data_IF_653450814228
#
_entry.id   IF_653450814228
#
_cell.length_a   1.000
_cell.length_b   1.000
_cell.length_c   1.000
_cell.angle_alpha   90.00
_cell.angle_beta   90.00
_cell.angle_gamma   90.00
#
_symmetry.space_group_name_H-M   'P 1'
#
loop_
_entity.id
_entity.type
_entity.pdbx_description
1 polymer ?
#
# COMPACT_ATOMS: atom_id res chain seq x y z
N UNK A 1 12.57 -14.63 -12.07
CA UNK A 1 12.38 -14.12 -10.85
C UNK A 1 13.50 -14.57 -10.26
N UNK A 2 13.81 -16.08 -10.09
CA UNK A 2 14.87 -16.96 -9.34
C UNK A 2 16.04 -16.59 -10.18
N UNK A 3 16.06 -16.59 -11.71
CA UNK A 3 17.21 -16.31 -12.51
C UNK A 3 17.82 -14.85 -12.23
N UNK A 4 17.00 -13.79 -12.32
CA UNK A 4 17.36 -12.21 -12.47
C UNK A 4 16.89 -11.85 -10.90
N UNK A 5 16.91 -12.43 -10.63
CA UNK A 5 17.12 -11.88 -8.47
C UNK A 5 15.91 -10.65 -8.10
N UNK A 6 14.59 -11.31 -9.11
CA UNK A 6 13.60 -10.15 -9.62
C UNK A 6 12.59 -9.99 -8.55
N UNK A 7 11.72 -9.52 -7.61
CA UNK A 7 10.91 -9.58 -7.16
C UNK A 7 9.30 -9.97 -8.25
N UNK A 8 8.27 -10.95 -7.48
CA UNK A 8 7.13 -10.85 -8.21
C UNK A 8 6.38 -9.86 -7.72
N UNK A 9 5.04 -9.18 -8.10
CA UNK A 9 4.01 -8.39 -7.60
C UNK A 9 2.76 -8.85 -8.53
N UNK A 10 1.82 -9.80 -7.75
CA UNK A 10 0.79 -10.53 -8.09
C UNK A 10 -0.76 -10.25 -7.47
N UNK A 11 -2.14 -10.07 -7.94
CA UNK A 11 -3.29 -9.73 -7.27
C UNK A 11 -3.39 -11.54 -7.45
N UNK A 12 -4.10 -11.64 -6.06
CA UNK A 12 -5.11 -12.86 -6.31
C UNK A 12 -5.74 -12.86 -4.83
N UNK A 13 -6.72 -13.58 -4.87
CA UNK A 13 -8.07 -13.19 -3.61
C UNK A 13 -8.39 -12.19 -3.58
N UNK A 14 -8.57 -11.33 -4.46
CA UNK A 14 -9.33 -9.81 -4.29
C UNK A 14 -10.87 -9.80 -4.23
N UNK A 15 -11.67 -10.58 -4.58
CA UNK A 15 -12.87 -10.57 -4.50
C UNK A 15 -13.14 -12.06 -4.51
N UNK A 16 -14.42 -12.29 -4.39
CA UNK A 16 -15.55 -13.19 -4.15
C UNK A 16 -15.45 -14.71 -4.91
N UNK A 17 -15.64 -13.65 -6.25
CA UNK A 17 -16.03 -14.16 -7.76
C UNK A 17 -14.48 -14.95 -8.43
N UNK A 18 -13.70 -14.31 -8.47
CA UNK A 18 -12.23 -15.19 -8.37
C UNK A 18 -12.67 -16.32 -7.66
N UNK A 19 -12.07 -16.22 -6.41
CA UNK A 19 -11.99 -17.53 -5.28
C UNK A 19 -13.21 -18.16 -5.80
N UNK A 20 -14.18 -18.28 -5.69
CA UNK A 20 -15.31 -19.28 -6.59
C UNK A 20 -14.69 -19.87 -7.60
N UNK A 21 -14.72 -18.97 -8.76
CA UNK A 21 -14.20 -19.55 -10.23
C UNK A 21 -13.28 -20.15 -9.90
N UNK A 22 -12.16 -19.92 -9.31
CA UNK A 22 -10.77 -20.45 -9.04
C UNK A 22 -10.95 -22.09 -8.68
N UNK A 23 -12.16 -21.70 -7.46
CA UNK A 23 -12.31 -23.33 -6.94
C UNK A 23 -13.09 -23.95 -7.93
N UNK A 24 -14.24 -23.65 -8.64
CA UNK A 24 -15.15 -24.70 -9.41
C UNK A 24 -14.19 -25.27 -10.43
N UNK A 25 -13.21 -24.34 -10.93
CA UNK A 25 -12.54 -25.05 -12.31
C UNK A 25 -10.90 -25.91 -11.84
N UNK A 26 -10.70 -25.48 -10.55
CA UNK A 26 -9.53 -26.20 -9.65
C UNK A 26 -9.53 -26.94 -9.06
N UNK A 27 -10.39 -26.84 -7.84
CA UNK A 27 -10.54 -27.28 -6.59
C UNK A 27 -9.41 -26.98 -5.92
N UNK A 28 -9.39 -25.89 -5.91
CA UNK A 28 -8.23 -24.85 -5.17
C UNK A 28 -8.26 -23.90 -5.04
N UNK A 29 -7.90 -23.01 -4.34
CA UNK A 29 -7.67 -21.57 -4.11
C UNK A 29 -6.67 -21.01 -4.90
N UNK A 30 -6.94 -19.23 -5.15
CA UNK A 30 -5.88 -18.71 -5.79
C UNK A 30 -4.50 -19.33 -4.95
N UNK A 31 -4.71 -18.59 -3.98
CA UNK A 31 -2.92 -19.28 -3.05
C UNK A 31 -2.68 -20.35 -3.06
N UNK A 32 -3.54 -21.28 -3.33
CA UNK A 32 -2.69 -23.36 -3.32
C UNK A 32 -2.46 -22.90 -5.05
N UNK A 33 -2.75 -22.66 -6.19
CA UNK A 33 -2.23 -22.70 -7.53
C UNK A 33 -0.78 -21.60 -7.61
N UNK A 34 -0.92 -20.36 -7.05
CA UNK A 34 0.02 -19.75 -6.83
C UNK A 34 1.33 -20.61 -6.06
N UNK A 35 1.29 -21.08 -5.08
CA UNK A 35 1.73 -22.73 -4.04
C UNK A 35 2.13 -23.78 -4.96
N UNK A 36 1.54 -24.36 -5.72
CA UNK A 36 2.00 -25.53 -6.87
C UNK A 36 2.72 -24.91 -8.23
N UNK A 37 2.32 -23.56 -8.50
CA UNK A 37 3.36 -22.60 -9.40
C UNK A 37 4.76 -22.57 -8.75
N UNK A 38 5.22 -22.41 -7.58
CA UNK A 38 6.18 -22.11 -6.91
C UNK A 38 6.50 -20.58 -7.25
N UNK A 39 5.70 -19.77 -7.05
CA UNK A 39 5.71 -18.18 -7.21
C UNK A 39 5.95 -17.48 -5.82
N UNK A 40 5.26 -18.75 -5.33
CA UNK A 40 5.52 -17.78 -3.84
C UNK A 40 6.67 -17.82 -3.06
N UNK A 41 7.22 -16.90 -2.60
CA UNK A 41 8.67 -16.77 -1.70
C UNK A 41 8.54 -15.28 -1.36
N UNK A 42 9.69 -15.06 -0.25
CA UNK A 42 10.25 -13.68 0.27
C UNK A 42 10.21 -12.88 -0.86
N UNK A 43 10.48 -13.38 -1.65
CA UNK A 43 10.54 -12.33 -3.22
C UNK A 43 8.76 -12.06 -3.88
N UNK A 44 8.06 -12.47 -3.33
CA UNK A 44 6.69 -11.96 -3.73
C UNK A 44 5.76 -11.50 -2.77
N UNK A 45 5.23 -10.47 -3.74
CA UNK A 45 4.42 -9.42 -2.91
C UNK A 45 2.52 -9.82 -3.39
N UNK A 46 1.91 -10.23 -2.74
CA UNK A 46 0.69 -10.61 -2.77
C UNK A 46 -0.24 -9.58 -2.37
N UNK A 47 -0.77 -9.04 -3.73
CA UNK A 47 -1.82 -7.55 -3.78
C UNK A 47 -3.24 -7.89 -3.46
N UNK A 48 -3.87 -7.20 -2.71
CA UNK A 48 -5.23 -6.94 -1.78
C UNK A 48 -5.36 -8.29 -0.85
N UNK A 49 -5.13 -9.90 -1.40
CA UNK A 49 -6.14 -10.78 -0.22
C UNK A 49 -7.09 -10.79 0.42
N UNK A 50 -7.99 -10.12 -0.08
CA UNK A 50 -9.02 -9.85 0.96
C UNK A 50 -10.08 -11.18 0.95
N UNK A 51 -9.77 -11.98 0.61
CA UNK A 51 -10.70 -13.58 0.52
C UNK A 51 -9.66 -14.65 1.07
N UNK A 52 -8.55 -14.51 2.19
CA UNK A 52 -7.81 -15.91 2.48
C UNK A 52 -8.76 -16.76 3.59
N UNK A 53 -8.35 -17.78 3.36
CA UNK A 53 -8.59 -18.79 4.02
C UNK A 53 -7.15 -19.47 5.03
N UNK A 54 -8.01 -19.92 6.63
CA UNK A 54 -6.85 -20.22 7.26
C UNK A 54 -5.36 -20.88 6.67
N UNK A 55 -5.85 -21.63 5.91
CA UNK A 55 -4.63 -22.24 5.07
C UNK A 55 -4.08 -21.43 4.08
N UNK A 56 -4.40 -20.44 3.56
CA UNK A 56 -4.03 -19.62 2.45
C UNK A 56 -3.23 -18.85 3.25
N UNK A 57 -3.45 -18.41 4.38
CA UNK A 57 -2.92 -17.53 5.83
C UNK A 57 -1.24 -18.69 6.25
N UNK A 58 -1.55 -19.61 5.81
CA UNK A 58 -0.68 -20.26 6.59
C UNK A 58 0.70 -20.73 5.53
N UNK A 59 -0.06 -21.17 4.40
CA UNK A 59 1.01 -21.12 3.27
C UNK A 59 1.99 -19.82 2.82
N UNK A 60 1.17 -18.76 3.03
CA UNK A 60 2.02 -17.01 2.83
C UNK A 60 2.64 -17.10 4.08
N UNK A 61 2.73 -17.58 4.67
CA UNK A 61 3.72 -17.30 5.90
C UNK A 61 4.27 -18.15 6.16
N UNK A 62 4.25 -19.71 5.75
CA UNK A 62 5.36 -20.80 5.26
C UNK A 62 6.46 -20.08 4.18
N UNK A 63 6.00 -19.26 3.31
CA UNK A 63 6.62 -18.62 2.42
C UNK A 63 7.27 -17.37 2.36
N UNK A 64 6.93 -17.04 3.53
CA UNK A 64 7.10 -15.39 4.23
C UNK A 64 7.07 -14.26 2.47
N UNK A 65 5.52 -14.49 1.86
CA UNK A 65 4.99 -13.88 0.96
C UNK A 65 4.70 -12.94 1.68
N UNK A 66 4.55 -11.49 1.23
CA UNK A 66 3.98 -10.58 1.94
C UNK A 66 2.61 -10.13 1.16
N UNK A 67 1.62 -9.33 2.10
CA UNK A 67 0.72 -9.03 1.49
C UNK A 67 0.59 -7.07 1.47
N UNK A 68 0.34 -7.12 0.15
CA UNK A 68 0.28 -5.43 0.45
C UNK A 68 -1.65 -4.98 0.56
N UNK A 69 -1.53 -4.29 1.09
CA UNK A 69 -2.94 -4.56 1.81
C UNK A 69 -3.43 -2.69 0.79
N UNK A 70 -4.48 -2.88 0.04
CA UNK A 70 -5.38 -1.85 -0.71
C UNK A 70 -6.04 -1.32 -0.26
N UNK A 71 -7.06 -0.99 0.93
CA UNK A 71 -8.13 -0.27 1.47
C UNK A 71 -8.71 0.06 0.32
N UNK A 72 -8.08 1.29 -0.18
CA UNK A 72 -9.09 2.21 -1.14
C UNK A 72 -9.67 1.43 -2.23
N UNK A 73 -8.69 0.69 -3.10
CA UNK A 73 -9.05 0.05 -3.96
C UNK A 73 -10.09 -1.20 -4.00
N UNK A 74 -9.80 -1.95 -2.82
CA UNK A 74 -10.84 -2.94 -2.25
C UNK A 74 -12.67 -2.30 -2.01
N UNK A 75 -12.34 -1.20 -1.14
CA UNK A 75 -14.09 -0.53 -0.84
C UNK A 75 -14.36 0.11 -2.21
N UNK A 76 -13.51 0.50 -3.17
CA UNK A 76 -14.02 1.32 -4.16
C UNK A 76 -14.47 0.46 -4.84
N UNK A 77 -13.98 -1.05 -5.45
CA UNK A 77 -14.32 -1.83 -6.16
C UNK A 77 -15.26 -2.58 -5.63
N UNK A 78 -15.71 -2.87 -4.17
CA UNK A 78 -16.87 -3.67 -3.60
C UNK A 78 -15.76 -5.41 -3.51
N UNK A 79 -14.26 -5.39 -3.52
CA UNK A 79 -13.70 -6.75 -3.33
C UNK A 79 -13.75 -6.94 -1.85
N UNK A 80 -14.01 -6.28 -0.51
CA UNK A 80 -14.54 -6.67 0.63
C UNK A 80 -13.69 -5.61 1.08
N UNK A 81 -13.58 -6.55 2.50
CA UNK A 81 -12.54 -5.82 3.90
C UNK A 81 -11.33 -6.88 4.14
N UNK A 82 -10.32 -6.32 3.60
CA UNK A 82 -9.58 -7.81 4.22
C UNK A 82 -9.17 -7.55 5.97
N UNK A 83 -8.87 -8.83 6.62
CA UNK A 83 -8.62 -8.95 8.09
C UNK A 83 -6.87 -9.13 7.87
N UNK A 84 -6.59 -7.62 7.78
CA UNK A 84 -4.97 -7.40 7.98
C UNK A 84 -4.38 -8.16 9.66
N UNK A 85 -5.53 -8.10 10.77
CA UNK A 85 -5.18 -8.09 11.74
C UNK A 85 -4.99 -9.84 12.32
N UNK A 86 -5.82 -10.44 11.33
CA UNK A 86 -5.64 -11.53 11.26
C UNK A 86 -4.41 -12.37 10.51
N UNK A 87 -3.86 -11.74 9.55
CA UNK A 87 -2.80 -11.67 8.75
C UNK A 87 -1.69 -11.99 9.65
N UNK A 88 -1.45 -10.54 10.35
CA UNK A 88 -0.71 -10.03 10.91
C UNK A 88 -0.54 -11.09 12.35
N UNK A 89 -1.41 -11.68 12.73
CA UNK A 89 -1.54 -12.49 13.92
C UNK A 89 -0.54 -14.32 13.11
N UNK A 90 -1.12 -14.57 12.05
CA UNK A 90 -1.06 -15.52 11.16
C UNK A 90 0.55 -15.78 10.87
N UNK A 91 1.51 -14.47 11.31
CA UNK A 91 3.23 -14.34 11.14
C UNK A 91 3.20 -13.70 9.80
N UNK A 92 2.42 -12.72 8.87
CA UNK A 92 2.44 -12.52 7.34
C UNK A 92 2.98 -11.36 7.54
N UNK A 93 3.77 -10.21 6.96
CA UNK A 93 4.06 -9.32 6.79
C UNK A 93 3.34 -8.22 5.99
N UNK A 94 2.74 -7.09 6.78
CA UNK A 94 1.40 -6.38 5.77
C UNK A 94 2.12 -5.12 5.48
N UNK A 95 2.28 -4.80 4.22
CA UNK A 95 2.26 -3.51 3.80
C UNK A 95 1.52 -2.98 3.29
N UNK A 96 1.20 -1.14 2.85
CA UNK A 96 -0.04 -0.65 3.18
C UNK A 96 0.58 -0.32 1.38
N UNK A 97 -0.55 0.13 0.15
CA UNK A 97 -0.57 0.42 -1.11
C UNK A 97 -1.84 0.68 -1.66
N UNK A 98 -1.90 1.99 -2.51
CA UNK A 98 -2.43 2.49 -2.88
C UNK A 98 -3.84 1.91 -4.13
N UNK A 99 -2.71 0.98 -5.08
CA UNK A 99 -3.17 0.20 -6.19
C UNK A 99 -3.15 1.14 -7.01
N UNK A 100 -3.10 0.90 -8.10
CA UNK A 100 -3.40 1.88 -9.60
C UNK A 100 -4.52 2.76 -9.57
N UNK A 101 -4.29 4.38 -10.00
CA UNK A 101 -5.25 4.95 -10.55
C UNK A 101 -6.52 4.88 -11.21
N UNK A 102 -6.31 4.07 -12.19
CA UNK A 102 -7.60 3.42 -12.06
C UNK A 102 -8.68 2.77 -11.27
N UNK A 103 -8.28 2.29 -10.02
CA UNK A 103 -8.54 1.57 -8.95
C UNK A 103 -9.06 2.12 -7.99
N UNK A 104 -7.87 3.00 -7.33
CA UNK A 104 -7.96 4.07 -6.50
C UNK A 104 -8.26 5.57 -6.24
N UNK A 105 -7.93 6.09 -8.00
CA UNK A 105 -8.09 7.26 -8.19
C UNK A 105 -7.26 8.44 -7.34
N UNK A 106 -6.80 7.56 -6.55
CA UNK A 106 -5.40 8.24 -5.74
C UNK A 106 -4.72 7.59 -5.25
N UNK A 107 -3.40 8.29 -5.51
CA UNK A 107 -2.06 7.62 -4.77
C UNK A 107 -1.65 8.26 -3.80
N UNK A 108 -2.49 8.79 -2.54
CA UNK A 108 -2.22 9.29 -1.30
C UNK A 108 -2.53 8.19 -0.20
N UNK A 109 -0.73 7.85 0.55
CA UNK A 109 -0.53 6.75 1.40
C UNK A 109 -1.22 7.49 2.62
N UNK A 110 -1.58 8.98 3.02
CA UNK A 110 -2.32 9.27 3.69
C UNK A 110 -4.08 8.67 4.24
N UNK A 111 -4.29 8.64 3.53
CA UNK A 111 -5.79 8.14 2.95
C UNK A 111 -5.80 6.47 3.48
N UNK A 112 -4.91 6.05 2.60
CA UNK A 112 -4.81 4.42 2.52
C UNK A 112 -4.36 3.96 4.20
N UNK A 113 -3.60 4.53 4.55
CA UNK A 113 -3.19 5.05 6.79
C UNK A 113 -4.85 5.37 7.05
N UNK A 114 -5.10 6.01 6.84
CA UNK A 114 -6.78 6.30 7.42
C UNK A 114 -7.69 5.35 7.97
N UNK A 115 -8.07 4.68 6.16
CA UNK A 115 -8.92 4.05 5.90
C UNK A 115 -8.46 2.57 6.81
N UNK A 116 -7.07 2.48 6.44
CA UNK A 116 -6.86 0.88 7.00
C UNK A 116 -7.04 0.70 8.68
N UNK A 117 -6.96 1.64 9.41
CA UNK A 117 -7.07 2.21 10.34
C UNK A 117 -8.51 2.12 11.17
N UNK A 118 -9.50 3.14 10.37
CA UNK A 118 -11.11 2.67 10.28
C UNK A 118 -12.01 1.52 10.33
N UNK A 119 -10.76 0.54 8.93
CA UNK A 119 -11.02 -0.91 8.80
C UNK A 119 -11.09 -1.50 10.01
N UNK A 120 -9.88 -1.72 10.40
CA UNK A 120 -9.95 -2.42 12.18
C UNK A 120 -10.87 -1.68 12.73
N UNK A 121 -11.09 -0.62 13.05
CA UNK A 121 -11.67 -0.02 14.20
C UNK A 121 -13.20 -0.58 14.16
N UNK A 122 -13.92 -0.49 12.69
CA UNK A 122 -15.03 -1.25 12.54
C UNK A 122 -15.20 -2.80 12.72
N UNK A 123 -13.78 -3.23 12.22
CA UNK A 123 -14.31 -4.92 12.08
C UNK A 123 -14.55 -5.34 13.56
N UNK A 124 -12.38 -5.05 13.68
CA UNK A 124 -12.27 -5.68 15.10
C UNK A 124 -12.42 -4.36 16.73
N UNK A 125 -13.04 -3.65 16.52
CA UNK A 125 -12.73 -2.29 17.41
C UNK A 125 -11.99 -1.78 18.23
N UNK A 126 -12.40 -0.34 18.13
CA UNK A 126 -11.36 0.82 18.05
C UNK A 126 -10.28 0.57 19.23
N UNK A 127 -10.72 -0.28 20.12
CA UNK A 127 -9.57 -0.59 21.12
C UNK A 127 -8.35 -1.51 20.17
N UNK A 128 -9.00 -1.92 19.30
CA UNK A 128 -7.20 -2.79 18.67
C UNK A 128 -6.53 -2.25 17.48
N UNK A 129 -6.90 -0.86 17.21
CA UNK A 129 -6.63 0.31 16.63
C UNK A 129 -4.39 0.40 17.16
N UNK A 130 -4.20 -0.05 16.16
CA UNK A 130 -2.77 0.13 17.06
C UNK A 130 -1.94 1.46 16.00
N UNK A 131 -1.69 2.49 16.32
CA UNK A 131 -1.51 4.07 15.03
C UNK A 131 -0.18 3.28 14.38
N UNK A 132 0.90 3.23 15.83
CA UNK A 132 2.12 3.33 15.00
C UNK A 132 2.13 1.97 14.45
N UNK A 133 1.50 1.02 14.51
CA UNK A 133 1.65 -0.24 13.58
C UNK A 133 1.10 0.00 12.23
N UNK A 134 -0.32 1.26 12.10
CA UNK A 134 -0.76 1.79 10.51
C UNK A 134 0.42 1.96 9.83
N UNK A 135 0.72 3.20 10.66
CA UNK A 135 2.15 4.17 10.23
C UNK A 135 3.47 2.95 9.99
N UNK A 136 3.82 2.26 10.67
CA UNK A 136 5.14 0.95 10.64
C UNK A 136 4.61 0.30 9.05
N UNK A 137 3.11 -0.27 9.11
CA UNK A 137 2.69 -0.84 7.68
C UNK A 137 3.24 0.38 6.41
N UNK A 138 3.28 1.98 6.37
CA UNK A 138 3.24 2.53 5.76
C UNK A 138 4.49 2.95 5.01
N UNK A 139 5.46 2.03 5.73
CA UNK A 139 7.30 2.91 5.80
C UNK A 139 8.26 1.70 6.15
N UNK A 140 8.12 1.50 7.06
CA UNK A 140 9.61 -0.13 7.20
C UNK A 140 8.62 -1.03 6.74
N UNK A 141 7.24 -1.34 7.29
CA UNK A 141 6.89 -2.13 7.02
C UNK A 141 6.19 -2.56 5.39
N UNK A 142 5.73 -1.78 4.48
CA UNK A 142 5.88 -1.71 3.40
C UNK A 142 7.35 -2.15 2.53
N UNK A 143 8.53 -1.66 3.28
CA UNK A 143 10.03 -1.67 2.91
C UNK A 143 10.29 -3.24 2.86
N UNK A 144 10.08 -3.59 4.13
CA UNK A 144 9.89 -5.44 4.23
C UNK A 144 9.45 -6.23 3.22
N UNK A 145 7.65 -5.64 3.26
CA UNK A 145 6.78 -6.51 2.22
C UNK A 145 7.72 -6.44 0.40
N UNK A 146 8.25 -5.38 0.46
CA UNK A 146 9.78 -5.17 -0.80
C UNK A 146 10.85 -5.91 -0.82
N UNK A 147 11.34 -6.10 0.41
CA UNK A 147 12.83 -6.87 0.85
C UNK A 147 13.45 -5.80 0.45
N UNK A 148 13.23 -4.42 0.76
CA UNK A 148 14.04 -3.72 0.77
C UNK A 148 14.60 -2.86 1.57
N UNK A 149 14.15 -3.32 2.81
CA UNK A 149 13.98 -2.41 4.19
C UNK A 149 15.40 -2.28 5.00
N UNK A 150 16.29 -2.49 4.28
CA UNK A 150 17.90 -2.86 4.45
C UNK A 150 18.45 -1.67 3.60
N UNK A 151 17.57 -0.96 2.75
CA UNK A 151 18.14 -0.02 1.75
C UNK A 151 16.66 1.48 2.60
N UNK A 152 15.69 1.17 2.75
CA UNK A 152 14.81 2.10 2.99
C UNK A 152 14.01 1.62 3.90
N UNK A 153 12.61 2.68 4.78
CA UNK A 153 11.61 2.82 5.32
C UNK A 153 11.92 3.33 7.05
N UNK A 154 12.68 3.44 6.68
CA UNK A 154 13.54 4.24 8.27
C UNK A 154 14.62 4.79 8.56
N UNK A 155 14.67 5.95 9.10
CA UNK A 155 15.65 6.64 9.02
C UNK A 155 16.59 6.51 10.36
N UNK A 156 17.70 5.96 9.42
CA UNK A 156 19.09 5.25 9.86
C UNK A 156 20.10 5.35 8.87
N UNK A 157 21.20 5.72 9.78
CA UNK A 157 22.79 5.48 9.01
C UNK A 157 23.07 4.35 8.31
N UNK A 158 22.73 4.88 6.67
CA UNK A 158 23.86 4.03 5.96
C UNK A 158 22.33 3.64 4.84
N UNK A 159 21.48 3.77 5.44
CA UNK A 159 20.14 3.96 4.28
C UNK A 159 20.06 4.99 3.60
N UNK A 160 19.41 4.56 2.43
CA UNK A 160 19.07 6.04 1.46
C UNK A 160 17.71 6.97 2.17
N UNK A 161 18.06 8.21 2.22
CA UNK A 161 17.42 9.75 2.55
C UNK A 161 16.39 9.79 1.90
N UNK A 162 15.55 8.82 2.10
CA UNK A 162 13.78 8.72 1.84
C UNK A 162 12.45 9.76 2.86
N UNK A 163 12.71 10.76 2.61
CA UNK A 163 12.64 11.84 3.86
C UNK A 163 11.25 12.84 3.45
N UNK A 164 10.31 12.73 3.77
CA UNK A 164 9.34 13.65 4.06
C UNK A 164 9.36 14.31 5.32
N UNK A 165 8.76 15.98 5.34
CA UNK A 165 9.04 16.95 6.25
C UNK A 165 7.18 17.22 6.01
N UNK A 166 6.66 17.09 7.42
CA UNK A 166 5.64 17.66 8.04
C UNK A 166 5.08 18.98 8.27
N UNK A 167 4.72 20.07 7.48
CA UNK A 167 4.32 21.36 8.58
C UNK A 167 3.02 20.86 9.75
N UNK A 168 3.76 20.99 10.83
CA UNK A 168 2.80 20.79 12.24
C UNK A 168 2.28 22.10 12.57
N UNK A 169 2.72 22.95 11.98
CA UNK A 169 2.16 24.28 12.20
C UNK A 169 0.69 24.55 11.38
N UNK A 170 -0.52 24.00 11.82
CA UNK A 170 -1.81 24.03 10.61
C UNK A 170 -2.54 23.66 11.85
N UNK A 171 -3.88 24.58 11.68
CA UNK A 171 -4.97 24.55 13.18
C UNK A 171 -5.31 23.40 13.07
N UNK A 172 -5.05 22.59 12.30
CA UNK A 172 -6.03 20.86 12.29
C UNK A 172 -5.14 20.16 13.05
N UNK A 173 -3.69 20.33 13.17
CA UNK A 173 -2.26 19.91 13.54
C UNK A 173 -2.20 19.82 15.16
N UNK A 174 -3.11 20.71 15.58
CA UNK A 174 -2.70 21.28 16.77
C UNK A 174 -4.00 21.14 18.28
N UNK A 175 -3.75 20.62 19.39
CA UNK A 175 -2.75 19.89 19.79
C UNK A 175 -2.37 18.60 19.48
N UNK A 176 -0.84 18.14 19.68
CA UNK A 176 -0.36 16.84 19.51
C UNK A 176 -0.42 15.98 20.91
N UNK A 177 -1.01 15.23 20.70
CA UNK A 177 -1.08 14.69 22.51
C UNK A 177 -0.52 12.98 21.71
N UNK A 178 -0.78 12.30 20.69
CA UNK A 178 -0.68 11.27 19.86
C UNK A 178 0.11 11.44 18.48
N UNK A 179 1.38 11.25 18.07
CA UNK A 179 2.17 11.53 16.98
C UNK A 179 1.33 10.85 15.79
N UNK A 180 1.22 9.73 15.85
CA UNK A 180 0.63 8.25 15.03
C UNK A 180 -0.87 8.54 14.70
N UNK A 181 -1.55 9.10 16.03
CA UNK A 181 -2.55 9.51 15.70
C UNK A 181 -2.90 10.95 15.12
N UNK A 182 -2.02 11.50 15.25
CA UNK A 182 -2.48 13.07 14.65
C UNK A 182 -1.82 12.56 13.27
N UNK A 183 -0.71 11.74 12.81
CA UNK A 183 -0.51 11.48 11.63
C UNK A 183 -1.24 10.84 10.69
N UNK A 184 -2.40 9.56 11.46
CA UNK A 184 -3.27 9.00 10.27
C UNK A 184 -4.64 9.81 10.62
N UNK A 185 -4.94 10.84 11.40
CA UNK A 185 -6.30 11.15 11.80
C UNK A 185 -6.02 12.73 10.97
N UNK A 186 -5.81 13.28 11.52
CA UNK A 186 -5.30 14.92 11.27
C UNK A 186 -4.44 15.17 9.75
N UNK A 187 -3.38 14.87 9.72
CA UNK A 187 -2.35 15.21 8.69
C UNK A 187 -2.81 14.13 7.32
N UNK A 188 -2.25 15.11 6.11
CA UNK A 188 -2.69 14.66 4.98
C UNK A 188 -1.97 15.06 3.82
N UNK A 189 -1.92 14.88 3.05
CA UNK A 189 -0.76 15.21 1.76
C UNK A 189 -0.56 16.43 1.41
N UNK A 190 -1.24 17.40 1.99
CA UNK A 190 -1.14 18.82 2.08
C UNK A 190 -0.47 19.61 2.89
N UNK A 191 -0.40 18.54 4.17
CA UNK A 191 0.93 19.14 5.05
C UNK A 191 2.30 18.86 4.67
N UNK A 192 2.62 17.67 3.92
CA UNK A 192 3.97 17.41 3.61
C UNK A 192 4.83 18.91 2.61
N UNK A 193 5.62 19.41 3.33
CA UNK A 193 6.20 20.70 2.67
C UNK A 193 7.54 20.22 1.66
N UNK A 194 7.82 18.97 2.28
CA UNK A 194 9.38 19.07 1.66
C UNK A 194 9.28 17.21 1.54
N UNK A 195 10.35 16.73 0.54
CA UNK A 195 10.58 15.28 -0.23
C UNK A 195 12.09 15.57 -0.50
N UNK A 196 12.34 14.50 0.10
CA UNK A 196 13.53 14.07 -0.59
C UNK A 196 13.53 12.21 -0.69
N UNK A 197 14.38 11.73 -2.22
CA UNK A 197 14.16 10.52 -2.02
C UNK A 197 15.78 10.14 -2.78
N UNK A 198 16.32 9.25 -2.54
CA UNK A 198 17.72 8.92 -2.03
C UNK A 198 18.70 10.42 -2.11
N UNK A 199 18.61 11.03 -1.14
CA UNK A 199 19.07 12.61 -0.60
C UNK A 199 18.76 13.30 -1.61
N UNK A 200 17.96 13.84 -2.68
CA UNK A 200 18.00 14.21 -3.90
C UNK A 200 16.46 15.16 -3.13
N UNK A 201 16.82 16.29 -3.07
CA UNK A 201 15.08 17.20 -3.01
C UNK A 201 14.25 17.09 -4.04
N UNK A 202 13.46 16.38 -4.08
CA UNK A 202 12.27 15.96 -5.05
C UNK A 202 10.84 17.12 -4.89
N UNK A 203 10.69 17.98 -3.71
CA UNK A 203 9.74 18.63 -3.25
C UNK A 203 10.11 20.01 -2.35
N UNK A 204 10.32 21.35 -2.61
CA UNK A 204 10.50 22.40 -1.52
C UNK A 204 9.81 23.22 -1.23
N UNK A 205 9.34 23.16 -0.36
CA UNK A 205 8.08 24.04 -0.09
C UNK A 205 7.09 23.90 -0.84
N UNK A 206 6.43 22.90 -1.02
CA UNK A 206 5.65 22.21 -1.38
C UNK A 206 5.16 22.74 -2.88
N UNK A 207 6.35 22.89 -3.90
CA UNK A 207 7.02 22.61 -5.03
C UNK A 207 7.57 21.93 -5.84
N UNK A 208 7.54 21.44 -6.73
CA UNK A 208 8.53 20.30 -7.55
C UNK A 208 9.57 20.95 -7.85
N UNK A 209 11.15 20.53 -7.65
CA UNK A 209 12.14 21.12 -8.36
C UNK A 209 12.63 20.75 -9.64
N UNK A 210 11.45 19.79 -10.05
CA UNK A 210 11.84 19.23 -11.34
C UNK A 210 10.96 19.71 -12.72
N UNK A 211 9.52 19.59 -12.31
CA UNK A 211 8.58 19.45 -12.78
C UNK A 211 7.75 20.92 -12.64
N UNK A 212 7.62 21.79 -13.46
CA UNK A 212 6.72 22.86 -13.89
C UNK A 212 5.37 22.46 -14.61
N UNK A 213 4.65 22.75 -13.20
CA UNK A 213 3.24 22.42 -13.31
C UNK A 213 2.32 22.87 -14.13
N UNK A 214 2.57 23.86 -14.73
CA UNK A 214 2.23 24.82 -16.34
C UNK A 214 1.80 23.22 -16.98
N UNK A 215 3.59 23.36 -17.30
CA UNK A 215 3.93 22.32 -18.73
C UNK A 215 3.21 21.05 -18.63
N UNK A 216 3.54 20.49 -17.52
CA UNK A 216 2.38 19.45 -17.27
C UNK A 216 0.82 19.21 -17.47
N UNK A 217 0.49 20.65 -17.01
CA UNK A 217 -1.17 20.50 -17.30
C UNK A 217 -1.41 20.91 -18.78
N UNK A 218 -0.23 21.91 -19.23
CA UNK A 218 -0.55 21.33 -21.41
C UNK A 218 -0.55 20.20 -21.98
N UNK A 219 0.63 19.51 -21.47
CA UNK A 219 1.15 18.03 -21.61
C UNK A 219 -0.24 16.96 -21.64
N UNK A 220 -1.07 17.24 -20.57
CA UNK A 220 -1.93 16.22 -20.24
C UNK A 220 -2.76 17.00 -21.12
N UNK A 221 -3.57 17.79 -20.81
CA UNK A 221 -4.80 18.59 -21.99
C UNK A 221 -4.37 17.90 -23.87
N UNK A 222 -3.07 18.10 -24.04
CA UNK A 222 -3.72 17.26 -25.93
C UNK A 222 -3.29 16.00 -25.83
N UNK A 223 -2.47 15.65 -24.87
CA UNK A 223 -2.60 13.58 -24.54
C UNK A 223 -4.08 13.57 -24.61
N UNK A 224 -5.37 14.01 -23.92
CA UNK A 224 -6.85 14.11 -23.43
C UNK A 224 -7.67 14.57 -24.62
N UNK A 225 -7.15 15.61 -25.43
CA UNK A 225 -8.07 15.71 -26.52
C UNK A 225 -7.24 14.70 -28.15
N UNK A 226 -6.10 14.26 -28.08
CA UNK A 226 -5.61 12.78 -28.75
C UNK A 226 -6.59 11.86 -28.61
N UNK A 227 -7.02 11.28 -27.66
CA UNK A 227 -7.44 10.09 -26.88
C UNK A 227 -9.18 10.48 -27.41
N UNK A 228 -9.56 11.55 -27.12
CA UNK A 228 -11.13 11.79 -27.06
C UNK A 228 -11.16 12.03 -28.85
N UNK A 229 -10.23 11.86 -30.02
CA UNK A 229 -10.71 11.29 -31.38
C UNK A 229 -10.49 9.84 -31.55
N UNK A 230 -9.64 9.10 -30.80
CA UNK A 230 -9.57 7.70 -31.40
C UNK A 230 -11.28 6.89 -30.78
N UNK A 231 -11.77 7.51 -29.68
CA UNK A 231 -13.35 6.26 -29.45
C UNK A 231 -14.34 7.00 -30.67
N UNK A 232 -13.85 7.61 -31.35
CA UNK A 232 -14.72 8.21 -32.58
C UNK A 232 -14.69 6.93 -33.55
#
# INVERSE_FOLDING_TARGET
AKETNSSIHIHASENENENREVREKYQKTPTEILEDSGILSRHTVYGHGVHLSDTDIEILNKRQTAIAHCPGSNLKLASGIADITRYQKGGIQVGLGTDGCSSSNDLNMWSVMRLAALLIAQTQGAQRVENSKIFEMATIGGAKSLGIDQITGSLEIGKSADIIAIDINRPHMIPIHDVFAQLIFAAGRDDVSDVWVDGEQLIKDRNSTRIEFSNLKQDVAEKIAKLSTLEK
#
